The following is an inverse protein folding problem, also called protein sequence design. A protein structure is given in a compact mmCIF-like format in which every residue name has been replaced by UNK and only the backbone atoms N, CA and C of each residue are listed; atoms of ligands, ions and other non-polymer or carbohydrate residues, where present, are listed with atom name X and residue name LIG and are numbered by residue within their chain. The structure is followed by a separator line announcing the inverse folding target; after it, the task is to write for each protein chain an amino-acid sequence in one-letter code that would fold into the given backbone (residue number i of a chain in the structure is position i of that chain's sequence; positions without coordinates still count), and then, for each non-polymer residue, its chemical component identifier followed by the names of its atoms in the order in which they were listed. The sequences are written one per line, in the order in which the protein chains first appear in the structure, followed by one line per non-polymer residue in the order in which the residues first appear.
data_IF_351960301675
#
_entry.id   IF_351960301675
#
_cell.length_a   1.000
_cell.length_b   1.000
_cell.length_c   1.000
_cell.angle_alpha   90.00
_cell.angle_beta   90.00
_cell.angle_gamma   90.00
#
_symmetry.space_group_name_H-M   'P 1'
#
loop_
_entity.id
_entity.type
_entity.pdbx_description
1 polymer ?
#
# COMPACT_ATOMS: atom_id res chain seq x y z
N UNK A 1 4.68 33.42 6.95
CA UNK A 1 5.90 32.22 7.97
C UNK A 1 5.52 31.04 7.47
N UNK A 2 6.54 30.54 6.37
CA UNK A 2 6.96 29.40 5.68
C UNK A 2 7.59 28.84 6.56
N UNK A 3 7.25 27.86 7.73
CA UNK A 3 7.94 27.41 8.18
C UNK A 3 8.29 26.21 7.74
N UNK A 4 9.46 25.84 6.92
CA UNK A 4 9.61 24.08 6.59
C UNK A 4 9.66 23.04 7.60
N UNK A 5 8.87 22.30 7.22
CA UNK A 5 8.59 21.29 8.17
C UNK A 5 9.92 20.41 8.52
N UNK A 6 9.97 19.50 9.78
CA UNK A 6 11.14 18.65 10.07
C UNK A 6 11.06 17.30 9.54
N UNK A 7 12.36 16.55 9.33
CA UNK A 7 12.06 15.24 8.77
C UNK A 7 11.07 14.37 9.80
N UNK A 8 11.30 14.61 10.76
CA UNK A 8 10.49 14.27 12.11
C UNK A 8 9.01 14.08 11.20
N UNK A 9 8.40 15.21 11.33
CA UNK A 9 7.09 15.74 10.50
C UNK A 9 6.68 14.87 9.84
N UNK A 10 7.78 14.95 8.58
CA UNK A 10 7.39 14.48 7.40
C UNK A 10 7.32 13.41 7.55
N UNK A 11 8.57 12.35 8.06
CA UNK A 11 8.64 10.93 8.27
C UNK A 11 6.67 10.71 9.09
N UNK A 12 6.60 11.57 9.83
CA UNK A 12 5.04 11.18 10.63
C UNK A 12 3.77 11.19 9.11
N UNK A 13 3.85 12.48 8.86
CA UNK A 13 2.70 12.68 7.97
C UNK A 13 2.67 11.67 6.84
N UNK A 14 3.88 11.46 6.19
CA UNK A 14 3.81 10.18 5.57
C UNK A 14 3.26 8.74 6.06
N UNK A 15 3.88 8.17 7.22
CA UNK A 15 2.70 7.27 7.60
C UNK A 15 1.50 7.65 8.29
N UNK A 16 0.83 8.47 8.67
CA UNK A 16 -0.18 8.61 9.00
C UNK A 16 -0.87 8.79 7.29
N UNK A 17 -0.46 9.21 6.12
CA UNK A 17 -0.97 9.25 4.59
C UNK A 17 -0.88 7.60 4.47
N UNK A 18 -0.32 7.35 4.70
CA UNK A 18 0.14 5.21 4.42
C UNK A 18 -1.29 5.01 4.87
N UNK A 19 -1.69 4.89 5.93
CA UNK A 19 -2.87 4.77 6.64
C UNK A 19 -3.70 4.45 5.86
N UNK A 20 -4.77 3.60 6.12
CA UNK A 20 -5.89 3.65 5.60
C UNK A 20 -7.50 3.50 6.28
N UNK A 21 -8.78 3.55 6.17
CA UNK A 21 -9.65 3.60 6.76
C UNK A 21 -10.10 2.27 6.72
N UNK A 22 -10.67 1.63 7.30
CA UNK A 22 -11.18 0.10 6.70
C UNK A 22 -12.73 0.83 6.92
N UNK A 23 -13.39 0.79 5.67
CA UNK A 23 -15.08 0.87 5.10
C UNK A 23 -16.23 -0.38 5.92
N UNK A 24 -15.57 -0.98 5.17
CA UNK A 24 -16.10 -2.07 5.32
C UNK A 24 -15.50 -3.59 5.13
N UNK A 25 -15.70 -5.10 5.42
CA UNK A 25 -14.81 -6.16 5.31
C UNK A 25 -14.20 -5.93 3.69
N UNK A 26 -13.12 -6.35 3.94
CA UNK A 26 -12.07 -6.42 2.88
C UNK A 26 -12.49 -4.86 1.88
N UNK A 27 -12.61 -3.85 2.17
CA UNK A 27 -12.92 -2.37 2.19
C UNK A 27 -12.51 -1.21 2.36
N UNK A 28 -11.66 -0.91 2.01
CA UNK A 28 -10.69 0.44 2.50
C UNK A 28 -10.61 1.78 2.12
N UNK A 29 -10.56 3.24 2.68
CA UNK A 29 -10.60 4.19 2.12
C UNK A 29 -9.15 4.78 2.35
N UNK A 30 -7.82 5.00 0.70
CA UNK A 30 -6.86 6.10 1.26
C UNK A 30 -7.28 7.12 1.75
N UNK A 31 -6.49 7.73 2.79
CA UNK A 31 -6.09 9.32 3.01
C UNK A 31 -5.69 10.05 1.65
N UNK A 32 -6.46 11.31 1.42
CA UNK A 32 -6.12 12.06 0.58
C UNK A 32 -4.44 12.87 0.66
N UNK A 33 -3.23 12.52 -0.08
CA UNK A 33 -2.19 13.33 0.06
C UNK A 33 -2.36 14.29 -0.98
N UNK A 34 -1.51 15.45 -0.78
CA UNK A 34 -1.71 16.78 -1.13
C UNK A 34 -0.12 16.88 -1.89
N UNK A 35 0.68 16.22 -2.78
CA UNK A 35 1.65 16.26 -3.33
C UNK A 35 1.82 17.35 -4.05
N UNK A 36 0.74 18.14 -4.51
CA UNK A 36 0.76 18.94 -5.21
C UNK A 36 1.01 19.23 -7.05
N UNK A 37 1.45 18.24 -7.52
CA UNK A 37 1.64 17.82 -8.53
C UNK A 37 0.44 17.71 -9.74
N UNK A 38 -0.89 17.27 -8.80
CA UNK A 38 -2.28 17.42 -9.81
C UNK A 38 -2.58 15.50 -10.22
N UNK A 39 -1.60 15.54 -9.58
CA UNK A 39 -2.02 13.36 -9.15
C UNK A 39 -1.32 12.71 -8.33
N UNK A 40 -1.96 12.07 -8.15
CA UNK A 40 -1.65 11.36 -6.97
C UNK A 40 -0.13 10.49 -7.28
N UNK A 41 0.52 10.25 -6.38
CA UNK A 41 2.31 9.70 -6.01
C UNK A 41 2.04 8.00 -6.24
N UNK A 42 2.21 7.64 -7.43
CA UNK A 42 2.17 5.91 -7.62
C UNK A 42 2.44 5.11 -6.56
N UNK A 43 3.42 5.89 -5.62
CA UNK A 43 4.16 4.92 -4.43
C UNK A 43 2.90 4.93 -3.16
N UNK A 44 2.64 6.27 -3.12
CA UNK A 44 1.06 6.09 -2.55
C UNK A 44 -0.05 5.35 -2.50
N UNK A 45 -0.01 5.17 -4.06
CA UNK A 45 -1.09 4.02 -4.24
C UNK A 45 -0.88 2.74 -3.80
N UNK A 46 0.63 2.43 -4.30
CA UNK A 46 1.19 1.33 -3.78
C UNK A 46 1.02 0.79 -1.68
N UNK A 47 1.30 2.22 -1.50
CA UNK A 47 2.08 1.77 -0.38
C UNK A 47 0.30 1.57 0.84
N UNK A 48 -0.46 2.33 0.42
CA UNK A 48 -2.10 2.39 1.07
C UNK A 48 -2.80 0.81 0.33
N UNK A 49 -2.32 0.30 -0.48
CA UNK A 49 -2.73 -0.36 -1.52
C UNK A 49 -2.06 -2.38 -0.50
N UNK A 50 -1.10 -1.95 -0.22
CA UNK A 50 -0.43 -3.02 0.57
C UNK A 50 -0.68 -3.51 2.17
N UNK A 51 -1.01 -1.61 2.69
CA UNK A 51 -1.65 -1.73 4.02
C UNK A 51 -3.09 -2.13 4.10
N UNK A 52 -3.91 -1.84 3.05
CA UNK A 52 -5.13 -2.69 3.25
C UNK A 52 -4.67 -4.42 2.71
N UNK A 53 -4.15 -4.94 1.41
CA UNK A 53 -3.79 -6.04 1.98
C UNK A 53 -3.26 -6.61 3.43
N UNK A 54 -1.73 -5.56 3.83
CA UNK A 54 -1.89 -6.44 5.06
C UNK A 54 -3.17 -6.35 6.54
N UNK A 55 -3.87 -5.69 6.21
CA UNK A 55 -5.01 -5.21 7.20
C UNK A 55 -6.07 -6.61 6.86
N UNK A 56 -5.91 -7.53 6.18
CA UNK A 56 -7.16 -8.43 5.75
C UNK A 56 -6.17 -9.42 5.68
N UNK A 57 -5.24 -9.50 7.22
CA UNK A 57 -5.13 -10.98 7.40
C UNK A 57 -4.96 -11.59 8.89
N UNK A 58 -5.62 -12.18 9.20
CA UNK A 58 -5.71 -12.01 11.01
C UNK A 58 -4.21 -12.23 11.70
N UNK A 59 -3.55 -12.92 11.33
CA UNK A 59 -2.00 -13.37 11.84
C UNK A 59 -1.04 -12.30 10.73
N UNK A 60 -0.12 -11.68 11.80
CA UNK A 60 0.64 -10.89 11.45
C UNK A 60 1.20 -11.71 10.00
N UNK A 61 1.00 -11.49 9.25
CA UNK A 61 1.62 -12.00 7.24
C UNK A 61 2.31 -10.28 6.85
N UNK A 62 3.61 -10.88 6.31
CA UNK A 62 4.53 -9.43 5.86
C UNK A 62 4.38 -10.22 4.56
N UNK A 63 4.32 -9.03 3.97
CA UNK A 63 4.54 -8.98 2.37
C UNK A 63 5.95 -9.27 1.92
N UNK A 64 5.97 -10.15 0.73
CA UNK A 64 7.63 -10.38 0.61
C UNK A 64 7.98 -10.31 -0.48
N UNK A 65 6.27 -10.19 -1.24
CA UNK A 65 6.73 -9.63 -3.01
C UNK A 65 5.28 -9.10 -3.27
N UNK A 66 5.24 -7.78 -4.49
CA UNK A 66 4.32 -7.83 -4.66
C UNK A 66 4.05 -7.18 -6.04
N UNK A 67 3.78 -7.29 -6.93
CA UNK A 67 2.87 -7.10 -8.69
C UNK A 67 2.11 -6.27 -8.80
N UNK A 68 2.20 -4.76 -9.60
CA UNK A 68 1.07 -4.25 -9.62
C UNK A 68 1.27 -3.33 -11.17
N UNK A 69 -0.29 -3.12 -11.90
CA UNK A 69 0.06 -2.31 -12.96
C UNK A 69 -1.23 -0.81 -12.58
N UNK A 70 -0.16 -0.16 -12.75
CA UNK A 70 -1.01 1.32 -13.15
C UNK A 70 -1.73 0.99 -14.36
N UNK A 71 -2.86 1.92 -14.67
CA UNK A 71 -4.34 1.59 -15.43
C UNK A 71 -4.45 2.84 -15.95
N UNK A 72 -4.20 3.89 -15.29
CA UNK A 72 -5.03 5.35 -15.01
C UNK A 72 -4.34 6.51 -13.79
N UNK A 73 -4.11 7.75 -14.09
CA UNK A 73 -3.61 8.19 -13.21
C UNK A 73 -4.81 8.87 -11.96
N UNK A 74 -4.34 8.62 -10.65
CA UNK A 74 -4.95 8.93 -9.76
C UNK A 74 -5.46 10.39 -9.59
N UNK A 75 -6.49 10.96 -9.08
CA UNK A 75 -7.00 12.56 -9.10
C UNK A 75 -6.75 12.49 -7.59
N UNK A 76 -5.96 13.65 -7.02
CA UNK A 76 -5.55 14.33 -5.67
C UNK A 76 -6.88 14.47 -4.98
N UNK A 77 -7.95 15.19 -5.42
CA UNK A 77 -9.32 15.57 -4.82
C UNK A 77 -9.98 14.62 -4.31
N UNK A 78 -10.27 13.57 -4.85
CA UNK A 78 -11.00 12.33 -4.07
C UNK A 78 -10.56 11.31 -3.30
N UNK A 79 -10.88 10.42 -2.77
CA UNK A 79 -10.34 9.42 -2.13
C UNK A 79 -9.99 8.39 -2.68
N UNK A 80 -9.14 7.52 -2.65
CA UNK A 80 -8.92 5.69 -3.57
C UNK A 80 -9.75 5.25 -2.38
N UNK A 81 -10.27 3.85 -3.27
CA UNK A 81 -11.27 3.00 -2.57
C UNK A 81 -10.34 1.65 -3.00
N UNK A 82 -9.87 0.99 -2.09
CA UNK A 82 -9.38 -0.26 -2.82
C UNK A 82 -9.93 -1.33 -1.77
N UNK A 83 -10.28 -2.06 -2.78
CA UNK A 83 -11.29 -3.79 -2.20
C UNK A 83 -10.02 -4.69 -2.30
N UNK A 84 -10.11 -5.28 -1.45
CA UNK A 84 -9.27 -6.42 -1.26
C UNK A 84 -9.84 -7.61 -1.52
N UNK A 85 -9.41 -8.72 -2.59
CA UNK A 85 -9.80 -9.82 -2.28
C UNK A 85 -8.98 -11.11 -2.00
N UNK A 86 -9.58 -12.18 -0.66
CA UNK A 86 -8.76 -13.05 -0.43
C UNK A 86 -8.68 -14.43 -1.46
N UNK A 87 -7.56 -14.29 -2.13
CA UNK A 87 -7.12 -15.36 -3.02
C UNK A 87 -6.36 -16.34 -2.46
N UNK A 88 -6.08 -16.40 -1.88
CA UNK A 88 -5.51 -18.03 -0.82
C UNK A 88 -5.49 -17.47 0.65
N UNK A 89 -6.02 -18.38 2.09
CA UNK A 89 -5.34 -18.37 3.25
C UNK A 89 -5.02 -19.70 3.44
N UNK A 90 -3.84 -19.97 3.60
CA UNK A 90 -3.10 -21.02 4.21
C UNK A 90 -2.14 -20.90 5.77
N UNK A 91 -1.65 -21.83 6.29
CA UNK A 91 -0.99 -21.24 7.73
C UNK A 91 0.04 -20.41 7.59
N UNK A 92 1.16 -20.28 6.84
CA UNK A 92 1.77 -19.69 6.74
C UNK A 92 1.94 -18.36 5.41
N UNK A 93 1.41 -19.21 4.85
CA UNK A 93 0.88 -17.87 3.39
C UNK A 93 -0.35 -17.50 3.05
N UNK A 94 -0.66 -16.22 2.51
CA UNK A 94 -1.49 -15.55 2.20
C UNK A 94 -1.50 -14.65 0.92
N UNK A 95 -2.46 -14.91 -0.16
CA UNK A 95 -2.42 -14.41 -1.38
C UNK A 95 -3.63 -13.43 -1.26
N UNK A 96 -3.08 -12.03 -1.73
CA UNK A 96 -4.09 -10.57 -1.84
C UNK A 96 -4.28 -10.15 -3.14
N UNK A 97 -5.56 -9.73 -4.14
CA UNK A 97 -5.60 -9.08 -4.72
C UNK A 97 -6.22 -7.79 -4.28
N UNK A 98 -5.52 -6.59 -4.88
CA UNK A 98 -6.42 -4.97 -4.11
C UNK A 98 -6.71 -4.61 -5.27
N UNK A 99 -7.96 -4.15 -5.65
CA UNK A 99 -8.17 -3.08 -7.24
C UNK A 99 -8.43 -1.87 -6.48
N UNK A 100 -7.74 -0.98 -6.97
CA UNK A 100 -7.44 0.59 -6.15
C UNK A 100 -9.08 1.36 -7.30
N UNK A 101 -9.69 2.21 -7.27
CA UNK A 101 -10.66 2.70 -7.93
C UNK A 101 -11.09 3.88 -7.04
N UNK A 102 -11.21 5.03 -8.54
CA UNK A 102 -11.61 6.55 -8.37
C UNK A 102 -12.73 6.29 -9.66
N UNK A 103 -13.87 7.05 -8.84
CA UNK A 103 -14.94 7.49 -9.79
C UNK A 103 -15.98 6.24 -10.24
N UNK A 104 -14.86 5.11 -9.60
CA UNK A 104 -16.02 3.78 -10.40
C UNK A 104 -15.15 2.82 -10.99
N UNK A 105 -13.93 3.36 -11.58
CA UNK A 105 -12.74 3.32 -12.33
C UNK A 105 -11.25 2.49 -11.76
N UNK A 106 -10.97 1.30 -12.39
CA UNK A 106 -9.79 1.16 -11.68
C UNK A 106 -8.89 2.07 -12.18
N UNK A 107 -7.45 2.04 -11.06
CA UNK A 107 -5.87 2.98 -11.37
C UNK A 107 -5.54 2.21 -11.34
N UNK A 108 -5.43 1.25 -10.04
CA UNK A 108 -4.33 -0.05 -10.27
C UNK A 108 -5.17 -1.48 -9.59
N UNK A 109 -4.22 -2.25 -10.01
CA UNK A 109 -4.29 -3.77 -9.88
C UNK A 109 -3.03 -4.04 -9.53
N UNK A 110 -3.29 -4.59 -7.96
CA UNK A 110 -2.26 -5.06 -7.75
C UNK A 110 -2.70 -6.63 -6.73
N UNK A 111 -1.38 -7.71 -7.19
CA UNK A 111 -1.37 -8.75 -6.28
C UNK A 111 -0.22 -8.88 -5.30
N UNK A 112 -0.14 -9.23 -4.18
CA UNK A 112 0.92 -9.71 -3.58
C UNK A 112 0.78 -11.01 -2.51
N UNK A 113 1.94 -11.34 -2.38
CA UNK A 113 2.09 -12.52 -1.50
C UNK A 113 2.78 -12.09 -0.06
N UNK A 114 1.73 -12.77 0.95
CA UNK A 114 2.47 -12.33 2.78
C UNK A 114 2.42 -13.61 3.08
N UNK A 115 3.62 -13.65 3.99
CA UNK A 115 4.08 -14.67 4.55
C UNK A 115 4.52 -14.76 6.54
N UNK A 116 4.05 -15.41 7.14
CA UNK A 116 4.52 -15.23 8.32
C UNK A 116 5.80 -15.34 8.91
N UNK A 117 6.77 -14.26 9.69
CA UNK A 117 7.90 -14.52 9.97
C UNK A 117 8.55 -16.01 9.91
N UNK A 118 9.44 -16.47 9.33
CA UNK A 118 9.91 -17.38 9.86
C UNK A 118 11.39 -17.32 9.35
N UNK A 119 12.32 -18.56 10.25
CA UNK A 119 13.76 -18.48 9.76
C UNK A 119 13.96 -19.17 8.76
N UNK A 120 15.77 -18.97 8.25
CA UNK A 120 15.87 -19.74 7.14
C UNK A 120 17.02 -19.45 6.38
N UNK A 121 17.79 -20.16 5.32
CA UNK A 121 19.01 -19.70 5.05
C UNK A 121 18.79 -18.82 4.11
N UNK A 122 19.78 -17.56 4.73
CA UNK A 122 19.77 -15.99 4.03
C UNK A 122 20.83 -16.03 3.37
N UNK A 123 21.13 -15.04 2.08
CA UNK A 123 22.45 -14.44 1.49
C UNK A 123 22.01 -13.37 1.06
N UNK A 124 22.90 -12.66 0.65
CA UNK A 124 22.44 -11.19 -0.12
C UNK A 124 23.83 -10.89 -0.72
N UNK A 125 24.29 -10.28 -1.98
CA UNK A 125 24.66 -9.58 -2.39
C UNK A 125 25.25 -8.68 -1.63
N UNK A 126 26.96 -8.10 -1.36
CA UNK A 126 27.57 -7.24 -1.14
C UNK A 126 27.23 -6.01 -1.55
N UNK A 127 27.07 -4.43 -0.55
CA UNK A 127 26.64 -3.75 -1.00
C UNK A 127 27.87 -2.66 -2.03
N UNK A 128 27.30 -2.04 -2.63
CA UNK A 128 28.50 -1.52 -3.31
C UNK A 128 29.33 -0.40 -2.53
N UNK A 129 30.62 -0.02 -3.15
CA UNK A 129 31.11 0.70 -2.29
C UNK A 129 30.67 2.35 -3.58
N UNK A 130 30.10 3.00 -3.01
CA UNK A 130 29.52 4.41 -3.12
C UNK A 130 30.26 5.92 -2.89
#
# INVERSE_FOLDING_TARGET
MDQTPTPEQLARDLVDLLDVEEIDTDLYRGKLGNDGFGRVFGGQVIGQALQAAQRSTEEPKIAHSLHAYFMRPGAEDHPIIYRVVRDFDGKSFATRRVIATQHGQPILSMTCSLQRPEGGLAHQDTMPEV
#
